data_IF_481868873351
#
_entry.id   IF_481868873351
#
_cell.length_a   1.000
_cell.length_b   1.000
_cell.length_c   1.000
_cell.angle_alpha   90.00
_cell.angle_beta   90.00
_cell.angle_gamma   90.00
#
_symmetry.space_group_name_H-M   'P 1'
#
loop_
_entity.id
_entity.type
_entity.pdbx_description
1 polymer ?
#
# COMPACT_ATOMS: atom_id res chain seq x y z
N UNK A 1 -8.60 10.02 -8.20
CA UNK A 1 -9.65 10.69 -8.30
C UNK A 1 -10.56 10.73 -9.22
N UNK A 2 -10.81 10.62 -10.32
CA UNK A 2 -11.50 10.41 -11.23
C UNK A 2 -12.70 9.40 -10.76
N UNK A 3 -12.37 7.81 -10.60
CA UNK A 3 -12.85 6.94 -10.03
C UNK A 3 -13.27 7.54 -8.81
N UNK A 4 -12.97 8.10 -7.70
CA UNK A 4 -13.87 8.75 -5.77
C UNK A 4 -14.80 9.98 -6.76
N UNK A 5 -14.45 10.58 -7.87
CA UNK A 5 -15.85 11.86 -8.42
C UNK A 5 -16.95 11.08 -8.58
N UNK A 6 -16.83 10.37 -8.73
CA UNK A 6 -17.91 9.20 -9.04
C UNK A 6 -18.72 9.18 -8.55
N UNK A 7 -18.32 8.97 -7.28
CA UNK A 7 -18.79 7.95 -5.95
C UNK A 7 -19.58 6.92 -5.62
N UNK A 8 -19.06 5.95 -7.07
CA UNK A 8 -19.84 4.79 -7.12
C UNK A 8 -18.65 3.63 -7.03
N UNK A 9 -18.94 3.35 -5.69
CA UNK A 9 -18.40 1.88 -5.04
C UNK A 9 -18.46 0.66 -6.51
N UNK A 10 -19.11 0.33 -7.17
CA UNK A 10 -19.37 -0.49 -8.05
C UNK A 10 -18.13 -0.32 -9.33
N UNK A 11 -18.21 0.94 -9.45
CA UNK A 11 -17.11 1.38 -10.23
C UNK A 11 -15.52 0.73 -9.80
N UNK A 12 -15.77 1.95 -8.53
CA UNK A 12 -13.72 0.84 -7.73
C UNK A 12 -14.34 -0.24 -7.71
N UNK A 13 -15.00 -1.06 -7.50
CA UNK A 13 -14.79 -2.77 -7.62
C UNK A 13 -14.46 -2.91 -8.91
N UNK A 14 -15.31 -2.60 -10.55
CA UNK A 14 -14.85 -2.94 -11.66
C UNK A 14 -13.20 -2.67 -12.09
N UNK A 15 -13.10 -1.03 -11.46
CA UNK A 15 -11.69 -1.03 -11.79
C UNK A 15 -10.65 -2.44 -11.27
N UNK A 16 -10.83 -2.72 -9.95
CA UNK A 16 -10.41 -3.67 -9.40
C UNK A 16 -10.54 -5.24 -9.93
N UNK A 17 -11.34 -5.46 -10.42
CA UNK A 17 -11.76 -6.47 -11.50
C UNK A 17 -11.09 -6.19 -12.70
N UNK A 18 -11.26 -5.37 -13.45
CA UNK A 18 -10.02 -5.44 -14.81
C UNK A 18 -8.65 -5.27 -14.29
N UNK A 19 -8.20 -4.53 -13.07
CA UNK A 19 -6.93 -4.63 -12.61
C UNK A 19 -6.08 -5.97 -12.82
N UNK A 20 -6.93 -7.11 -11.56
CA UNK A 20 -6.64 -8.03 -11.14
C UNK A 20 -6.73 -9.35 -12.82
N UNK A 21 -7.80 -8.61 -13.87
CA UNK A 21 -7.73 -9.98 -14.84
C UNK A 21 -6.38 -9.73 -15.59
N UNK A 22 -6.30 -8.35 -16.18
CA UNK A 22 -4.93 -8.06 -17.13
C UNK A 22 -4.02 -8.17 -16.18
N UNK A 23 -3.44 -7.77 -15.13
CA UNK A 23 -2.75 -7.43 -14.61
C UNK A 23 -2.01 -9.30 -14.31
N UNK A 24 -3.13 -9.91 -14.10
CA UNK A 24 -3.02 -11.81 -13.97
C UNK A 24 -2.83 -12.18 -15.80
N UNK A 25 -3.34 -12.00 -16.39
CA UNK A 25 -2.68 -12.22 -17.29
C UNK A 25 -1.44 -11.94 -18.15
N UNK A 26 -1.07 -10.84 -17.48
CA UNK A 26 0.62 -10.31 -17.49
C UNK A 26 1.35 -10.72 -16.56
N UNK A 27 1.38 -11.85 -15.72
CA UNK A 27 1.93 -12.07 -14.88
C UNK A 27 2.21 -11.51 -13.73
N UNK A 28 1.64 -10.25 -13.54
CA UNK A 28 1.45 -9.70 -11.94
C UNK A 28 0.46 -10.51 -10.75
N UNK A 29 1.12 -10.66 -9.75
CA UNK A 29 0.56 -11.32 -8.85
C UNK A 29 -0.05 -10.12 -7.80
N UNK A 30 0.64 -9.05 -7.37
CA UNK A 30 0.27 -8.20 -6.41
C UNK A 30 0.39 -6.62 -7.12
N UNK A 31 -0.68 -6.01 -6.91
CA UNK A 31 -1.40 -4.46 -7.18
C UNK A 31 -0.68 -4.06 -5.95
N UNK A 32 0.20 -2.78 -5.83
CA UNK A 32 -0.02 -1.75 -4.92
C UNK A 32 -0.42 -0.52 -4.68
N UNK A 33 -2.08 -1.12 -5.13
CA UNK A 33 -3.25 -0.73 -4.80
C UNK A 33 -4.70 -1.08 -4.04
N UNK A 34 -5.31 -0.43 -3.09
CA UNK A 34 -5.38 0.92 -3.66
C UNK A 34 -4.79 1.90 -2.77
N UNK A 35 -4.77 3.25 -3.11
CA UNK A 35 -4.07 4.02 -2.00
C UNK A 35 -5.42 5.18 -1.31
N UNK A 36 -5.39 4.64 0.29
CA UNK A 36 -5.77 4.94 0.72
C UNK A 36 -5.58 6.10 1.94
N UNK A 37 -5.36 6.90 1.68
CA UNK A 37 -4.72 7.98 1.88
C UNK A 37 -5.51 9.11 1.69
N UNK A 38 -5.99 9.64 2.62
CA UNK A 38 -6.85 10.76 2.48
C UNK A 38 -6.60 12.24 2.23
N UNK A 39 -7.20 12.64 1.39
CA UNK A 39 -6.24 13.77 0.61
C UNK A 39 -6.92 15.26 0.74
N UNK A 40 -6.79 15.14 2.69
CA UNK A 40 -7.62 16.71 3.36
C UNK A 40 -6.73 17.77 3.44
N UNK A 41 -5.30 17.93 2.48
CA UNK A 41 -4.16 19.05 2.48
C UNK A 41 -4.02 19.03 0.85
N UNK A 42 -4.54 20.20 0.53
CA UNK A 42 -4.26 20.69 -0.93
C UNK A 42 -3.13 20.51 -0.95
N UNK A 43 -2.03 21.31 -0.27
CA UNK A 43 -0.65 21.17 -0.67
C UNK A 43 -0.01 20.07 -0.75
N UNK A 44 -0.19 18.90 -0.32
CA UNK A 44 0.10 17.65 -0.58
C UNK A 44 0.53 17.85 -1.91
N UNK A 45 1.54 17.35 -1.86
CA UNK A 45 2.77 16.97 -3.36
C UNK A 45 2.36 15.60 -4.29
N UNK A 46 2.97 14.71 -3.07
CA UNK A 46 2.65 13.55 -3.39
C UNK A 46 1.16 12.59 -3.66
N UNK A 47 0.30 12.64 -2.94
CA UNK A 47 -0.56 12.13 -3.00
C UNK A 47 -2.16 12.68 -3.89
N UNK A 48 -2.28 14.06 -4.04
CA UNK A 48 -3.23 14.61 -4.79
C UNK A 48 -4.57 13.83 -5.86
N UNK A 49 -4.41 13.91 -7.08
CA UNK A 49 -4.86 12.96 -7.76
C UNK A 49 -5.27 11.36 -7.70
N UNK A 50 -3.89 10.76 -6.99
CA UNK A 50 -3.75 9.62 -6.60
C UNK A 50 -4.97 8.89 -5.68
N UNK A 51 -5.32 9.83 -4.59
CA UNK A 51 -6.75 9.79 -3.60
C UNK A 51 -7.69 9.46 -4.50
N UNK A 52 -9.15 8.31 -3.76
CA UNK A 52 -10.20 8.63 -4.29
C UNK A 52 -10.74 10.14 -3.39
N UNK A 53 -10.21 10.67 -2.91
CA UNK A 53 -10.56 12.27 -2.00
C UNK A 53 -10.52 12.65 -0.72
N UNK A 54 -11.00 14.17 -0.73
CA UNK A 54 -11.12 14.46 1.37
C UNK A 54 -11.55 13.77 2.20
N UNK A 55 -12.98 13.17 1.93
CA UNK A 55 -14.24 12.64 2.93
C UNK A 55 -13.09 11.27 3.23
N UNK A 56 -13.20 10.83 4.60
CA UNK A 56 -12.14 9.39 4.93
C UNK A 56 -14.05 8.41 4.89
N UNK A 57 -14.74 8.33 5.20
CA UNK A 57 -15.91 7.65 4.33
C UNK A 57 -15.86 7.56 3.29
N UNK A 58 -15.82 8.03 2.40
CA UNK A 58 -15.41 7.76 0.85
C UNK A 58 -14.31 7.04 0.32
N UNK A 59 -13.06 7.12 0.83
CA UNK A 59 -11.85 6.51 0.67
C UNK A 59 -12.13 5.56 1.41
N UNK A 60 -12.78 5.11 2.15
CA UNK A 60 -13.11 3.72 3.38
C UNK A 60 -13.69 2.86 2.22
N UNK A 61 -15.05 3.23 1.84
CA UNK A 61 -16.00 2.92 0.89
C UNK A 61 -15.33 2.51 -0.70
N UNK A 62 -14.82 3.57 -0.68
CA UNK A 62 -13.98 2.97 -2.64
C UNK A 62 -12.60 2.00 -2.07
N UNK A 63 -12.04 2.21 -1.60
CA UNK A 63 -11.17 1.67 -0.77
C UNK A 63 -11.00 -0.10 -1.25
N UNK A 64 -12.23 -0.22 -0.28
CA UNK A 64 -12.63 -1.59 0.39
C UNK A 64 -13.26 -2.15 -0.88
N UNK A 65 -13.89 -1.52 -1.77
CA UNK A 65 -14.38 -1.95 -3.20
C UNK A 65 -13.19 -2.23 -4.23
N UNK A 66 -12.23 -1.62 -4.37
CA UNK A 66 -11.21 -1.90 -4.67
C UNK A 66 -10.82 -3.19 -4.77
N UNK A 67 -10.47 -2.97 -3.02
CA UNK A 67 -9.64 -4.47 -2.61
C UNK A 67 -10.72 -5.71 -3.09
N UNK A 68 -11.86 -5.70 -3.00
CA UNK A 68 -12.63 -7.09 -3.06
C UNK A 68 -12.31 -7.07 -5.03
N UNK A 69 -12.53 -6.16 -5.49
CA UNK A 69 -12.66 -6.25 -7.32
C UNK A 69 -10.92 -6.74 -7.51
N UNK A 70 -9.92 -6.52 -7.10
CA UNK A 70 -8.72 -6.94 -7.12
C UNK A 70 -8.38 -8.69 -6.35
N UNK A 71 -8.67 -9.03 -5.57
CA UNK A 71 -8.95 -9.87 -4.28
C UNK A 71 -9.75 -11.15 -5.15
N UNK A 72 -11.15 -10.98 -5.70
CA UNK A 72 -11.76 -12.18 -5.88
C UNK A 72 -11.69 -12.27 -6.99
N UNK A 73 -10.60 -11.27 -8.17
CA UNK A 73 -10.36 -12.38 -9.16
C UNK A 73 -8.66 -13.02 -9.38
N UNK A 74 -8.48 -13.18 -8.33
CA UNK A 74 -6.90 -13.70 -8.57
C UNK A 74 -5.48 -12.73 -8.27
N UNK A 75 -6.11 -11.58 -7.58
CA UNK A 75 -4.33 -10.90 -7.54
C UNK A 75 -4.58 -10.47 -5.91
N UNK A 76 -3.02 -10.00 -5.31
CA UNK A 76 -3.06 -9.31 -4.20
C UNK A 76 -3.12 -7.96 -4.31
N UNK A 77 -4.22 -7.05 -3.39
CA UNK A 77 -4.33 -5.83 -2.69
C UNK A 77 -3.53 -5.42 -2.15
N UNK A 78 -3.33 -4.16 -1.89
CA UNK A 78 -1.95 -3.40 -1.23
C UNK A 78 -2.49 -2.02 -0.76
N UNK A 79 -3.22 -1.69 0.16
CA UNK A 79 -3.21 -0.76 0.64
C UNK A 79 -2.31 -0.12 1.10
N UNK A 80 -2.26 1.09 0.89
CA UNK A 80 -1.31 2.43 0.64
C UNK A 80 -1.46 3.71 0.86
N UNK A 81 -0.96 4.77 1.55
CA UNK A 81 0.29 4.50 2.39
C UNK A 81 0.47 4.52 4.17
N UNK A 82 0.33 3.09 4.80
CA UNK A 82 0.49 3.36 6.19
C UNK A 82 1.21 3.93 6.90
N UNK A 83 0.61 4.97 7.71
CA UNK A 83 -0.68 5.27 8.47
C UNK A 83 -1.46 6.23 7.99
N UNK A 84 -0.99 6.61 6.71
CA UNK A 84 -1.77 7.69 5.95
C UNK A 84 -0.07 9.21 5.78
N UNK A 85 -0.59 9.13 4.51
CA UNK A 85 0.17 10.15 3.90
C UNK A 85 -0.46 11.67 3.12
N UNK A 86 -1.82 11.44 3.59
CA UNK A 86 -2.70 12.68 2.82
C UNK A 86 -2.27 13.49 3.60
N UNK A 87 -2.61 14.12 4.72
CA UNK A 87 -1.90 15.70 5.57
C UNK A 87 -0.75 15.32 5.40
N UNK A 88 0.20 15.61 4.81
CA UNK A 88 1.50 16.15 4.36
C UNK A 88 1.62 17.40 3.09
N UNK A 89 2.63 18.15 3.67
CA UNK A 89 3.16 19.10 3.02
C UNK A 89 4.26 18.79 1.97
N UNK A 90 5.58 17.67 2.93
CA UNK A 90 6.59 17.59 2.09
C UNK A 90 6.18 16.60 1.34
N UNK A 91 7.57 16.10 0.79
CA UNK A 91 8.02 15.33 -0.40
C UNK A 91 8.45 14.10 -0.02
N UNK A 92 8.29 12.85 0.43
CA UNK A 92 8.47 11.76 1.03
C UNK A 92 9.60 11.35 0.22
N UNK A 93 9.88 11.11 -0.93
CA UNK A 93 10.64 11.10 -1.94
C UNK A 93 11.94 11.68 -1.39
N UNK A 94 11.82 12.92 -0.99
CA UNK A 94 13.28 13.72 -0.90
C UNK A 94 13.85 13.86 0.74
N UNK A 95 12.83 14.28 1.51
CA UNK A 95 13.05 14.23 3.19
C UNK A 95 11.69 13.50 3.90
N UNK A 96 11.80 13.34 5.34
CA UNK A 96 11.25 13.00 6.12
C UNK A 96 9.96 13.64 6.12
N UNK A 97 8.63 13.43 5.46
CA UNK A 97 7.59 13.84 5.67
C UNK A 97 6.65 14.03 7.16
N UNK A 98 6.10 14.62 7.59
CA UNK A 98 5.37 14.31 9.09
C UNK A 98 3.99 14.57 8.98
N UNK A 99 3.15 14.03 9.38
CA UNK A 99 1.95 14.11 10.18
C UNK A 99 1.75 14.64 11.38
N UNK A 100 1.41 16.19 11.60
CA UNK A 100 1.61 16.51 12.93
C UNK A 100 0.08 16.82 13.34
N UNK A 101 -0.60 15.63 13.68
CA UNK A 101 -1.76 15.57 14.15
C UNK A 101 -2.38 14.54 15.82
N UNK A 102 -3.37 14.72 16.44
CA UNK A 102 -3.80 13.84 17.83
C UNK A 102 -3.98 13.14 17.31
N UNK A 103 -3.89 11.78 18.33
CA UNK A 103 -3.97 10.69 17.95
C UNK A 103 -5.76 10.44 17.63
N UNK A 104 -6.34 11.31 18.13
CA UNK A 104 -7.93 11.30 17.68
C UNK A 104 -8.08 11.53 16.07
N UNK A 105 -7.67 12.67 16.02
CA UNK A 105 -7.49 12.59 14.00
C UNK A 105 -7.12 11.44 13.67
N UNK A 106 -6.08 11.23 13.71
CA UNK A 106 -5.69 9.71 13.00
C UNK A 106 -6.48 8.91 13.06
N UNK A 107 -7.06 8.44 14.31
CA UNK A 107 -8.10 7.27 13.90
C UNK A 107 -9.68 7.58 13.84
N UNK A 108 -9.38 8.90 13.64
CA UNK A 108 -11.21 9.32 12.73
C UNK A 108 -10.55 9.42 11.44
N UNK A 109 -9.41 9.58 10.83
CA UNK A 109 -9.32 10.51 9.50
C UNK A 109 -8.38 9.35 8.71
N UNK A 110 -7.43 9.79 9.13
CA UNK A 110 -6.02 8.86 8.45
C UNK A 110 -6.11 7.22 8.51
N UNK A 111 -6.37 6.58 9.47
CA UNK A 111 -6.78 5.16 10.11
C UNK A 111 -8.09 4.36 9.77
N UNK A 112 -9.15 5.27 9.39
CA UNK A 112 -10.01 5.07 9.04
C UNK A 112 -10.19 3.85 7.60
N UNK A 113 -9.43 4.80 6.38
CA UNK A 113 -9.60 3.72 5.48
C UNK A 113 -9.22 2.25 5.37
N UNK A 114 -7.51 2.21 6.29
CA UNK A 114 -6.91 1.14 6.46
C UNK A 114 -7.81 0.30 7.00
N UNK A 115 -8.62 0.62 8.33
CA UNK A 115 -9.39 -0.37 8.97
C UNK A 115 -10.62 -1.19 8.00
N UNK A 116 -10.94 -0.10 7.16
CA UNK A 116 -12.13 -0.41 6.34
C UNK A 116 -11.65 -1.42 5.43
N UNK A 117 -10.37 -1.29 4.74
CA UNK A 117 -9.67 -2.24 4.05
C UNK A 117 -9.21 -3.62 4.81
N UNK A 118 -8.52 -3.66 6.09
CA UNK A 118 -8.78 -4.55 6.87
C UNK A 118 -9.97 -5.44 7.09
N UNK A 119 -11.02 -4.92 7.75
CA UNK A 119 -12.25 -5.39 7.28
C UNK A 119 -12.97 -6.11 6.00
N UNK A 120 -12.38 -5.65 4.96
CA UNK A 120 -12.40 -6.05 3.59
C UNK A 120 -11.59 -7.19 3.23
N UNK A 121 -10.93 -7.34 4.01
CA UNK A 121 -9.46 -8.90 3.78
C UNK A 121 -8.40 -8.22 3.10
N UNK A 122 -7.98 -7.12 3.26
CA UNK A 122 -6.89 -6.59 2.08
C UNK A 122 -5.75 -7.75 2.71
N UNK A 123 -5.04 -8.03 1.75
CA UNK A 123 -3.70 -9.21 2.12
C UNK A 123 -2.60 -8.10 1.35
N UNK A 124 -2.42 -7.42 1.38
CA UNK A 124 -0.46 -6.47 1.49
C UNK A 124 -1.26 -4.98 1.90
N UNK A 125 -0.38 -4.35 2.75
CA UNK A 125 -0.18 -3.40 3.20
C UNK A 125 1.20 -2.62 2.74
N UNK A 126 1.08 -1.62 2.39
CA UNK A 126 2.79 -1.19 2.26
C UNK A 126 2.69 0.19 3.01
N UNK A 127 4.03 0.49 3.85
CA UNK A 127 3.80 1.57 4.92
C UNK A 127 4.66 2.72 3.37
N UNK A 128 4.62 4.01 4.98
CA UNK A 128 5.25 5.53 4.49
C UNK A 128 6.25 5.76 5.40
N UNK A 129 6.73 6.37 4.68
CA UNK A 129 7.91 7.10 4.95
C UNK A 129 7.87 8.34 5.48
N UNK A 130 7.50 8.47 6.80
CA UNK A 130 6.96 9.40 7.54
C UNK A 130 7.01 9.22 8.96
N UNK A 131 7.18 10.29 9.74
CA UNK A 131 7.05 10.72 11.24
C UNK A 131 5.45 10.91 11.58
N UNK A 132 5.09 10.11 12.68
CA UNK A 132 3.92 10.50 13.14
C UNK A 132 4.28 10.27 14.52
N UNK A 133 4.65 11.57 15.51
CA UNK A 133 4.30 12.20 16.77
C UNK A 133 3.52 11.54 17.49
N UNK A 134 2.44 11.58 17.30
CA UNK A 134 0.77 11.01 18.23
C UNK A 134 1.07 9.49 18.18
N UNK A 135 2.13 8.57 17.23
CA UNK A 135 1.83 7.41 17.36
C UNK A 135 3.58 6.22 18.01
N UNK A 136 4.52 7.77 17.59
CA UNK A 136 5.81 7.11 17.87
C UNK A 136 6.45 8.23 18.26
N UNK A 137 6.80 8.96 19.44
CA UNK A 137 7.81 9.52 19.73
C UNK A 137 8.77 9.81 19.64
N UNK A 138 9.57 9.01 18.95
CA UNK A 138 10.86 8.69 18.62
C UNK A 138 11.38 9.61 17.16
N UNK A 139 10.24 10.11 16.62
CA UNK A 139 10.36 10.96 15.11
C UNK A 139 11.28 9.51 14.10
N UNK A 140 11.19 8.75 14.02
CA UNK A 140 11.44 7.60 13.71
C UNK A 140 10.60 7.57 12.35
N UNK A 141 10.44 6.78 11.23
CA UNK A 141 9.90 7.16 10.14
C UNK A 141 9.00 5.96 10.25
N UNK A 142 8.11 5.61 9.97
CA UNK A 142 6.69 4.82 10.36
C UNK A 142 6.82 3.08 9.85
N UNK A 143 7.78 3.36 8.92
CA UNK A 143 8.17 1.54 8.07
C UNK A 143 9.61 1.26 8.97
N UNK A 144 9.87 2.26 9.87
CA UNK A 144 10.99 1.71 10.50
C UNK A 144 10.64 1.58 12.09
N UNK A 145 9.02 1.96 12.31
CA UNK A 145 9.05 1.71 13.85
C UNK A 145 8.22 0.70 14.18
N UNK A 146 8.33 -0.28 15.31
CA UNK A 146 7.78 -1.57 15.88
C UNK A 146 6.14 -0.63 16.23
N UNK A 147 6.55 0.43 17.13
CA UNK A 147 5.20 0.86 17.53
C UNK A 147 3.85 0.98 16.65
N UNK A 148 4.40 1.11 15.65
CA UNK A 148 3.48 1.66 13.69
C UNK A 148 2.87 0.50 13.22
N UNK A 149 4.12 -0.34 12.88
CA UNK A 149 4.14 -1.58 12.40
C UNK A 149 3.25 -2.57 13.43
N UNK A 150 4.20 -3.12 14.23
CA UNK A 150 3.59 -3.99 14.92
C UNK A 150 2.29 -3.72 16.01
N UNK A 151 2.61 -3.12 16.97
CA UNK A 151 1.79 -2.75 17.55
C UNK A 151 0.55 -2.27 17.41
N UNK A 152 0.57 -1.14 16.38
CA UNK A 152 -0.39 -0.59 16.11
C UNK A 152 -1.19 -1.51 14.73
N UNK A 153 -0.55 -1.45 13.80
CA UNK A 153 -1.16 -2.37 12.54
C UNK A 153 -1.37 -3.74 12.49
N UNK A 154 -0.48 -4.69 13.05
CA UNK A 154 -0.95 -5.61 13.48
C UNK A 154 -1.79 -6.25 14.95
N UNK A 155 -0.83 -5.52 15.92
CA UNK A 155 -2.12 -5.96 16.64
C UNK A 155 -3.63 -5.48 17.40
N UNK A 156 -3.29 -4.13 17.24
CA UNK A 156 -4.39 -3.42 17.52
C UNK A 156 -5.66 -3.48 16.44
N UNK A 157 -5.24 -3.02 14.89
CA UNK A 157 -6.16 -3.21 13.99
C UNK A 157 -6.08 -4.49 13.07
N UNK A 158 -5.38 -5.49 13.94
CA UNK A 158 -5.14 -6.75 13.00
C UNK A 158 -4.93 -7.15 12.04
N UNK A 159 -4.28 -6.57 11.37
CA UNK A 159 -3.73 -7.13 9.69
C UNK A 159 -2.72 -7.76 10.26
N UNK A 160 -3.04 -9.35 9.34
CA UNK A 160 -2.77 -10.46 9.35
C UNK A 160 -1.54 -10.46 8.03
N UNK A 161 -1.81 -9.60 6.85
CA UNK A 161 -1.04 -10.50 5.41
C UNK A 161 -0.05 -9.70 5.94
N UNK A 162 0.71 -9.63 3.94
CA UNK A 162 2.48 -8.97 3.50
C UNK A 162 2.14 -7.88 4.30
N UNK A 163 3.57 -7.38 4.59
CA UNK A 163 3.63 -6.13 4.96
C UNK A 163 4.78 -5.45 4.29
N UNK A 164 4.86 -4.77 3.33
CA UNK A 164 5.61 -4.34 2.13
C UNK A 164 6.60 -2.99 2.57
N UNK A 165 7.52 -2.32 2.45
CA UNK A 165 8.01 -0.69 2.79
C UNK A 165 7.73 -0.44 1.41
N UNK A 166 7.40 0.88 1.55
CA UNK A 166 7.56 2.12 0.52
C UNK A 166 8.88 1.54 -0.02
N UNK A 167 9.75 2.21 -1.43
CA UNK A 167 10.55 1.85 -1.79
C UNK A 167 12.03 2.98 -0.62
N UNK A 168 12.69 1.75 -0.14
CA UNK A 168 13.92 1.97 1.15
C UNK A 168 14.92 3.08 0.03
N UNK A 169 15.26 3.36 -1.45
CA UNK A 169 15.83 3.59 -1.87
C UNK A 169 15.32 5.72 -1.77
N UNK A 170 14.67 5.78 -1.18
CA UNK A 170 13.41 6.75 -1.00
C UNK A 170 14.33 7.90 0.23
N UNK A 171 14.81 8.89 0.14
CA UNK A 171 15.22 9.89 1.31
C UNK A 171 14.86 9.73 2.45
N UNK A 172 13.36 10.15 2.30
CA UNK A 172 12.05 9.96 3.43
C UNK A 172 12.49 9.00 4.80
N UNK A 173 13.16 7.99 4.09
CA UNK A 173 13.62 6.83 4.94
C UNK A 173 15.18 6.73 5.59
N UNK A 174 15.83 6.93 4.98
CA UNK A 174 17.19 6.93 4.99
C UNK A 174 17.75 7.96 5.69
N UNK A 175 17.85 8.97 4.60
CA UNK A 175 18.45 10.46 6.13
C UNK A 175 19.56 10.41 6.09
N UNK A 176 20.41 10.18 7.03
CA UNK A 176 21.41 9.39 7.12
C UNK A 176 21.85 8.20 8.00
N UNK A 177 20.92 7.71 7.87
CA UNK A 177 21.31 5.70 8.21
C UNK A 177 22.10 4.85 6.82
N UNK A 178 23.05 4.38 6.81
CA UNK A 178 23.08 3.61 5.46
C UNK A 178 21.81 2.51 5.15
N UNK A 179 21.99 1.90 4.11
CA UNK A 179 20.77 1.26 3.58
C UNK A 179 21.05 -0.51 4.46
N UNK A 180 21.80 -1.10 5.46
CA UNK A 180 22.03 -1.73 6.23
C UNK A 180 20.86 -1.48 7.32
N UNK A 181 21.56 -0.48 7.54
CA UNK A 181 20.51 -0.03 9.15
C UNK A 181 19.50 0.15 8.98
N UNK A 182 18.74 0.58 8.00
CA UNK A 182 17.48 1.30 7.39
C UNK A 182 16.97 -0.44 7.05
N UNK A 183 17.33 -1.36 6.37
CA UNK A 183 17.02 -2.44 6.09
C UNK A 183 16.89 -3.22 7.65
N UNK A 184 17.83 -3.59 8.50
CA UNK A 184 17.59 -4.26 9.75
C UNK A 184 16.92 -3.94 10.70
N UNK A 185 16.22 -2.28 10.82
CA UNK A 185 14.87 -1.43 11.13
C UNK A 185 13.87 -1.69 10.93
N UNK A 186 13.40 -1.86 9.42
CA UNK A 186 12.73 -1.84 8.98
C UNK A 186 11.98 -3.87 8.89
N UNK A 187 13.40 -4.76 9.24
CA UNK A 187 12.96 -5.82 9.55
C UNK A 187 12.43 -6.12 11.19
N UNK A 188 13.45 -5.32 11.98
CA UNK A 188 12.40 -5.35 13.43
C UNK A 188 11.07 -4.92 13.65
N UNK A 189 10.96 -3.27 12.66
CA UNK A 189 9.33 -2.88 12.80
C UNK A 189 8.68 -4.29 12.40
N UNK A 190 8.97 -4.82 11.59
CA UNK A 190 7.75 -6.23 11.08
C UNK A 190 7.24 -5.87 9.71
N UNK A 191 8.15 -5.41 9.03
CA UNK A 191 7.95 -5.93 7.40
C UNK A 191 8.32 -7.06 6.68
N UNK A 192 7.48 -7.65 6.01
CA UNK A 192 7.46 -8.91 5.52
C UNK A 192 8.75 -8.76 3.96
N UNK A 193 8.33 -7.98 3.63
CA UNK A 193 9.07 -7.60 2.06
C UNK A 193 9.86 -6.11 2.23
N UNK A 194 10.46 -6.05 1.82
CA UNK A 194 11.93 -4.91 1.59
C UNK A 194 11.60 -4.61 -0.02
N UNK A 195 11.22 -3.33 -0.25
CA UNK A 195 11.19 -2.60 -1.80
C UNK A 195 12.16 -1.65 -2.28
N UNK A 196 12.49 -2.16 -3.34
CA UNK A 196 13.67 -0.86 -3.95
C UNK A 196 14.97 -0.84 -2.90
N UNK A 197 15.24 -1.77 -2.52
CA UNK A 197 16.47 -1.28 -1.51
C UNK A 197 17.65 -0.82 -2.61
N UNK A 198 18.45 0.47 -2.47
CA UNK A 198 19.12 0.86 -3.47
C UNK A 198 20.72 -0.61 -3.64
N UNK A 199 20.72 -0.98 -2.79
CA UNK A 199 21.49 -2.30 -3.17
C UNK A 199 21.46 -3.14 -2.65
N UNK A 200 20.54 -4.36 -3.03
CA UNK A 200 19.96 -5.88 -2.80
C UNK A 200 20.92 -6.48 -2.34
N UNK A 201 22.46 -6.63 -2.72
CA UNK A 201 23.10 -7.19 -1.78
C UNK A 201 23.30 -6.85 -0.54
N UNK A 202 23.40 -5.53 -0.36
CA UNK A 202 24.23 -4.89 0.72
C UNK A 202 22.78 -5.38 1.96
N UNK A 203 21.55 -5.01 1.78
CA UNK A 203 20.28 -5.46 2.30
C UNK A 203 19.76 -6.78 2.42
N UNK A 204 20.41 -7.80 1.69
CA UNK A 204 20.52 -9.50 1.99
C UNK A 204 21.57 -9.57 3.08
N UNK A 205 22.15 -8.92 2.79
CA UNK A 205 23.70 -9.15 3.84
C UNK A 205 23.46 -8.60 5.55
N UNK A 206 22.79 -7.54 5.43
CA UNK A 206 22.40 -7.01 6.53
C UNK A 206 21.24 -7.61 7.32
N UNK A 207 20.25 -8.74 6.46
CA UNK A 207 19.23 -9.47 7.16
C UNK A 207 19.80 -10.84 8.21
N UNK A 208 21.24 -11.13 6.78
CA UNK A 208 21.83 -12.20 7.36
C UNK A 208 22.40 -11.93 8.68
N UNK A 209 23.38 -10.66 8.51
CA UNK A 209 24.08 -10.01 9.84
C UNK A 209 22.91 -10.02 11.05
N UNK A 210 22.04 -9.41 11.21
CA UNK A 210 20.88 -9.36 12.05
C UNK A 210 20.53 -10.40 12.75
N UNK A 211 20.44 -11.28 11.63
CA UNK A 211 20.16 -12.55 12.37
C UNK A 211 21.62 -13.44 13.24
N UNK A 212 22.89 -13.44 12.36
CA UNK A 212 24.09 -13.40 13.07
C UNK A 212 24.02 -12.52 14.82
N UNK A 213 23.78 -11.31 14.56
CA UNK A 213 24.14 -10.73 16.19
C UNK A 213 22.66 -10.95 16.91
N UNK A 214 21.85 -11.72 16.86
CA UNK A 214 20.86 -11.20 17.76
C UNK A 214 19.85 -10.44 17.39
N UNK A 215 20.16 -9.05 16.57
CA UNK A 215 18.84 -8.45 16.80
C UNK A 215 17.41 -8.57 16.42
N UNK A 216 17.16 -9.48 15.29
CA UNK A 216 16.27 -10.23 15.79
C UNK A 216 16.67 -12.03 15.20
N UNK A 217 15.11 -12.93 15.35
CA UNK A 217 15.41 -14.31 15.04
C UNK A 217 15.54 -14.98 13.61
N UNK A 218 15.88 -16.03 13.54
CA UNK A 218 15.42 -16.71 12.47
C UNK A 218 14.38 -16.99 12.13
N UNK A 219 13.59 -17.49 13.66
CA UNK A 219 11.50 -17.58 13.05
C UNK A 219 11.17 -16.16 13.20
N UNK A 220 11.44 -15.24 13.05
CA UNK A 220 11.17 -13.99 12.60
C UNK A 220 11.24 -13.79 10.94
N UNK A 221 12.32 -14.10 10.24
CA UNK A 221 12.76 -14.30 8.93
C UNK A 221 11.61 -15.20 8.32
N UNK A 222 11.02 -16.32 9.26
CA UNK A 222 10.92 -18.07 8.64
C UNK A 222 9.34 -17.45 8.63
N UNK A 223 8.78 -16.25 9.18
CA UNK A 223 7.61 -15.93 9.58
C UNK A 223 6.99 -15.40 8.16
N UNK A 224 8.01 -14.12 7.88
CA UNK A 224 7.64 -13.39 6.57
C UNK A 224 7.46 -14.54 5.16
N UNK A 225 9.13 -15.16 5.17
CA UNK A 225 9.27 -16.34 4.33
C UNK A 225 8.05 -17.20 3.72
N UNK A 226 7.33 -17.60 5.07
CA UNK A 226 6.53 -18.90 5.02
C UNK A 226 5.27 -17.91 4.70
N UNK A 227 5.00 -16.54 4.69
CA UNK A 227 3.40 -15.30 4.03
C UNK A 227 4.13 -15.61 2.43
N UNK A 228 5.18 -15.32 2.06
CA UNK A 228 5.06 -15.21 0.57
C UNK A 228 5.89 -16.59 -0.08
N UNK A 229 5.65 -17.68 1.01
CA UNK A 229 5.69 -18.76 -0.35
C UNK A 229 4.30 -19.03 -0.19
N UNK A 230 3.33 -19.21 1.16
CA UNK A 230 2.12 -19.32 0.92
C UNK A 230 1.32 -18.88 -0.32
N UNK A 231 1.92 -17.19 -0.21
CA UNK A 231 0.88 -16.67 -1.25
C UNK A 231 1.68 -16.63 -3.02
N UNK A 232 2.95 -17.54 -2.82
CA UNK A 232 3.40 -17.82 -4.34
C UNK A 232 2.45 -19.41 -4.10
N UNK A 233 2.13 -19.95 -3.57
CA UNK A 233 1.68 -21.62 -3.69
C UNK A 233 0.11 -21.16 -3.88
N UNK A 234 -0.19 -20.27 -3.43
CA UNK A 234 -1.50 -20.09 -3.63
C UNK A 234 -1.98 -19.41 -5.38
N UNK A 235 -0.67 -19.03 -5.68
CA UNK A 235 -1.11 -18.45 -7.42
C UNK A 235 -0.87 -19.78 -8.52
N UNK A 236 -0.15 -20.56 -7.70
CA UNK A 236 0.34 -22.15 -8.47
C UNK A 236 2.09 -21.64 -9.15
N UNK A 237 2.48 -20.74 -8.79
CA UNK A 237 3.60 -20.30 -9.24
C UNK A 237 4.74 -21.70 -8.75
N UNK A 238 4.59 -22.52 -7.89
CA UNK A 238 5.45 -23.63 -7.98
C UNK A 238 5.36 -24.85 -9.06
N UNK A 239 3.90 -24.67 -10.07
CA UNK A 239 3.57 -25.37 -10.84
C UNK A 239 3.55 -24.87 -12.22
N UNK A 240 3.07 -23.15 -12.51
CA UNK A 240 3.64 -22.34 -13.24
C UNK A 240 3.85 -21.43 -13.50
N UNK A 241 4.88 -20.82 -13.76
CA UNK A 241 5.29 -19.31 -13.61
C UNK A 241 5.01 -18.37 -14.70
N UNK A 242 5.12 -19.06 -15.87
CA UNK A 242 4.86 -18.26 -16.99
C UNK A 242 3.59 -17.65 -17.54
N UNK A 243 3.37 -16.80 -18.13
CA UNK A 243 2.22 -16.41 -18.72
C UNK A 243 2.32 -16.85 -20.48
N UNK A 244 1.26 -16.95 -21.02
CA UNK A 244 0.70 -17.04 -22.13
C UNK A 244 0.89 -16.09 -23.08
N UNK A 245 1.31 -15.90 -24.00
CA UNK A 245 1.94 -14.60 -25.02
C UNK A 245 -0.38 -14.09 -25.71
N UNK A 246 -0.58 -15.51 -26.12
CA UNK A 246 -1.82 -15.45 -26.46
C UNK A 246 -3.07 -15.25 -25.38
N UNK A 247 -2.99 -15.87 -24.29
CA UNK A 247 -3.81 -15.20 -23.16
C UNK A 247 -3.68 -13.96 -22.82
N UNK A 248 -2.32 -13.10 -22.94
CA UNK A 248 -2.67 -11.42 -22.64
C UNK A 248 -3.05 -11.17 -24.02
N UNK A 249 -3.08 -10.99 -25.11
CA UNK A 249 -3.59 -10.69 -26.60
C UNK A 249 -5.30 -10.81 -26.19
N UNK A 250 -6.08 -12.47 -25.62
CA UNK A 250 -7.52 -12.12 -25.15
C UNK A 250 -7.64 -11.53 -24.63
N UNK A 251 -6.84 -11.03 -23.37
CA UNK A 251 -7.46 -10.42 -22.33
C UNK A 251 -7.16 -8.90 -21.50
N UNK A 252 -5.83 -8.54 -21.86
CA UNK A 252 -5.48 -7.00 -21.68
C UNK A 252 -6.44 -6.15 -22.76
N UNK A 253 -6.88 -5.13 -22.34
CA UNK A 253 -7.21 -4.00 -23.50
C UNK A 253 -8.84 -4.58 -24.09
N UNK A 254 -9.56 -5.54 -23.66
CA UNK A 254 -10.67 -5.61 -24.76
C UNK A 254 -11.65 -5.20 -24.41
N UNK A 255 -12.39 -4.97 -25.57
CA UNK A 255 -13.52 -3.78 -25.27
C UNK A 255 -14.10 -4.06 -23.57
N UNK A 256 -15.01 -5.50 -23.85
CA UNK A 256 -15.52 -5.46 -22.23
C UNK A 256 -14.71 -5.05 -20.96
N UNK A 257 -13.54 -4.78 -20.80
CA UNK A 257 -12.63 -4.11 -19.52
C UNK A 257 -12.57 -2.37 -19.71
N UNK A 258 -12.28 -2.38 -21.13
CA UNK A 258 -12.90 -0.68 -21.71
C UNK A 258 -14.32 -0.10 -21.01
N UNK A 259 -14.97 -0.83 -21.17
CA UNK A 259 -16.48 0.01 -21.12
C UNK A 259 -16.82 0.38 -19.36
N UNK A 260 -16.35 -0.29 -18.28
CA UNK A 260 -16.28 0.60 -16.57
C UNK A 260 -15.11 1.89 -17.40
N UNK A 261 -14.03 2.17 -17.85
CA UNK A 261 -13.03 2.85 -17.61
C UNK A 261 -14.20 4.86 -18.62
N UNK A 262 -15.24 4.38 -19.44
CA UNK A 262 -15.59 4.99 -20.19
C UNK A 262 -17.13 5.05 -18.85
N UNK A 263 -17.38 4.37 -18.56
CA UNK A 263 -18.67 4.95 -17.42
C UNK A 263 -17.90 5.53 -15.94
N UNK A 264 -16.91 5.69 -15.70
CA UNK A 264 -16.10 6.42 -14.75
C UNK A 264 -15.75 7.82 -15.32
N UNK A 265 -15.55 8.14 -16.68
CA UNK A 265 -14.89 9.28 -17.12
C UNK A 265 -15.99 9.88 -17.13
N UNK A 266 -17.52 9.24 -17.27
CA UNK A 266 -18.48 10.02 -17.75
C UNK A 266 -19.08 10.71 -16.16
N UNK A 267 -19.19 9.65 -15.02
CA UNK A 267 -19.33 9.85 -13.68
C UNK A 267 -18.19 10.57 -13.09
N UNK A 268 -17.32 10.66 -13.80
CA UNK A 268 -16.61 11.64 -12.85
C UNK A 268 -16.17 13.16 -13.15
N UNK A 269 -17.40 13.51 -14.60
CA UNK A 269 -17.55 15.04 -14.59
C UNK A 269 -18.32 15.80 -13.41
N UNK A 270 -17.60 16.78 -13.00
CA UNK A 270 -17.99 17.90 -11.86
C UNK A 270 -18.65 18.85 -12.37
N UNK A 271 -19.68 19.73 -11.81
CA UNK A 271 -20.25 20.89 -12.01
C UNK A 271 -19.14 21.66 -11.10
N UNK A 272 -18.15 22.53 -11.08
CA UNK A 272 -17.20 23.01 -10.10
C UNK A 272 -17.89 24.29 -10.03
N UNK A 273 -18.70 25.14 -11.09
CA UNK A 273 -19.35 26.39 -10.90
C UNK A 273 -20.36 26.45 -11.94
N UNK A 274 -21.26 26.63 -11.54
CA UNK A 274 -22.49 27.45 -12.44
C UNK A 274 -22.83 28.95 -12.28
N UNK A 275 -22.55 29.51 -13.66
CA UNK A 275 -22.43 31.07 -13.54
C UNK A 275 -24.05 31.36 -14.41
N UNK A 276 -24.97 31.10 -13.88
CA UNK A 276 -25.82 31.30 -14.91
C UNK A 276 -27.12 31.96 -13.77
#
# INVERSE_FOLDING_TARGET
MGVGASRDTALAYEMGRVTAIEGRAMGIHMAFAPVLDVNNNPKNPVIAARSFGEDPELVSRMGAALVRGIQEHGMLATGKHFPGHGDTEQNSHLELSRVNVSRARLDSVELRPFQAAINAGVRGMMTFHGDLPALDTTHTAATLSATVMTDLLRTQMGFNGLLVTDALDMNGVLGNMTMAEATQRAVVAGNDVLLMPSDAKVSIQAVVDGVASGRFTEARIDASVKKLLMAKHEFGLHRERFVSVEGVRQRVGVAANMAPARVAAEKAITLVRDSL
#
